data_IF_820350506835
#
_entry.id   IF_820350506835
#
_cell.length_a   1.000
_cell.length_b   1.000
_cell.length_c   1.000
_cell.angle_alpha   90.00
_cell.angle_beta   90.00
_cell.angle_gamma   90.00
#
_symmetry.space_group_name_H-M   'P 1'
#
loop_
_entity.id
_entity.type
_entity.pdbx_description
1 polymer ?
#
# COMPACT_ATOMS: atom_id res chain seq x y z
N UNK A 1 31.03 13.91 -24.13
CA UNK A 1 30.05 12.87 -22.87
C UNK A 1 28.33 13.52 -23.35
N UNK A 2 27.56 12.44 -23.64
CA UNK A 2 26.05 13.09 -23.64
C UNK A 2 25.49 13.10 -22.61
N UNK A 3 25.06 14.01 -21.65
CA UNK A 3 24.19 14.25 -20.62
C UNK A 3 22.39 13.37 -21.21
N UNK A 4 22.33 12.53 -20.10
CA UNK A 4 21.54 11.71 -20.17
C UNK A 4 20.22 12.77 -20.33
N UNK A 5 19.21 12.71 -21.71
CA UNK A 5 17.93 13.49 -21.28
C UNK A 5 17.44 13.23 -20.37
N UNK A 6 16.81 13.79 -19.20
CA UNK A 6 16.27 13.67 -18.30
C UNK A 6 14.82 13.42 -18.64
N UNK A 7 14.33 12.19 -18.52
CA UNK A 7 13.01 11.58 -19.32
C UNK A 7 12.28 12.73 -18.01
N UNK A 8 10.80 13.14 -18.08
CA UNK A 8 10.13 13.43 -17.84
C UNK A 8 9.21 12.88 -17.13
N UNK A 9 8.66 13.31 -15.98
CA UNK A 9 7.87 12.40 -15.15
C UNK A 9 7.03 11.47 -15.96
N UNK A 10 6.81 10.09 -15.69
CA UNK A 10 5.74 9.43 -16.16
C UNK A 10 4.37 9.86 -15.24
N UNK A 11 4.24 9.85 -14.13
CA UNK A 11 3.19 9.07 -13.17
C UNK A 11 3.46 10.15 -11.95
N UNK A 12 2.48 10.60 -11.01
CA UNK A 12 1.73 10.98 -10.23
C UNK A 12 1.40 10.38 -9.01
N UNK A 13 2.35 9.77 -8.29
CA UNK A 13 2.14 9.29 -7.07
C UNK A 13 1.61 10.08 -5.76
N UNK A 14 0.29 9.56 -4.77
CA UNK A 14 -0.04 10.33 -3.49
C UNK A 14 0.16 9.06 -2.68
N UNK A 15 1.01 9.06 -1.64
CA UNK A 15 1.05 7.74 -0.40
C UNK A 15 0.95 8.36 0.88
N UNK A 16 0.20 8.14 1.54
CA UNK A 16 -0.10 7.99 3.19
C UNK A 16 0.25 7.02 3.82
N UNK A 17 0.39 7.56 5.70
CA UNK A 17 0.87 6.60 6.27
C UNK A 17 0.25 6.18 6.32
N UNK A 18 0.46 4.55 6.72
CA UNK A 18 -0.56 3.62 7.14
C UNK A 18 -1.24 3.72 8.08
N UNK A 19 -0.98 4.36 9.33
CA UNK A 19 -1.53 4.55 10.49
C UNK A 19 -3.09 5.63 10.03
N UNK A 20 -2.84 6.56 9.03
CA UNK A 20 -3.93 7.42 8.83
C UNK A 20 -4.97 6.84 7.80
N UNK A 21 -4.93 5.42 7.54
CA UNK A 21 -6.12 4.77 6.54
C UNK A 21 -7.40 4.17 7.40
N UNK A 22 -7.85 4.50 8.49
CA UNK A 22 -9.09 4.89 8.97
C UNK A 22 -9.09 6.10 8.67
N UNK A 23 -8.67 7.12 8.85
CA UNK A 23 -9.39 8.41 8.48
C UNK A 23 -9.62 8.85 7.67
N UNK A 24 -8.70 8.04 6.24
CA UNK A 24 -8.58 8.57 4.89
C UNK A 24 -10.35 7.68 4.72
N UNK A 25 -10.44 6.51 4.84
CA UNK A 25 -11.83 5.73 4.98
C UNK A 25 -13.30 6.27 5.78
N UNK A 26 -12.95 7.15 6.57
CA UNK A 26 -14.02 8.00 7.26
C UNK A 26 -14.19 9.12 6.25
N UNK A 27 -13.10 9.62 6.22
CA UNK A 27 -13.38 10.33 5.31
C UNK A 27 -13.98 10.49 3.76
N UNK A 28 -13.89 9.34 2.83
CA UNK A 28 -14.38 8.70 1.86
C UNK A 28 -15.45 8.03 2.03
N UNK A 29 -16.05 7.50 3.17
CA UNK A 29 -17.73 7.02 3.21
C UNK A 29 -18.82 8.37 3.42
N UNK A 30 -17.77 9.38 4.46
CA UNK A 30 -18.45 10.78 4.34
C UNK A 30 -18.82 11.33 3.02
N UNK A 31 -17.77 11.88 1.74
CA UNK A 31 -18.12 11.91 0.71
C UNK A 31 -18.93 10.81 0.23
N UNK A 32 -19.28 10.29 -0.01
CA UNK A 32 -20.17 8.77 -0.47
C UNK A 32 -21.10 9.27 -0.16
N UNK A 33 -21.63 9.45 1.55
CA UNK A 33 -23.18 10.08 1.58
C UNK A 33 -23.57 10.97 1.27
N UNK A 34 -22.79 12.17 1.28
CA UNK A 34 -22.95 13.48 1.19
C UNK A 34 -23.30 13.89 -0.52
N UNK A 35 -22.73 12.95 -1.51
CA UNK A 35 -22.85 12.37 -2.70
C UNK A 35 -24.23 12.09 -2.73
N UNK A 36 -25.23 11.28 -1.98
CA UNK A 36 -26.33 10.51 -2.15
C UNK A 36 -26.15 9.31 -2.03
N UNK A 37 -25.10 8.78 -2.13
CA UNK A 37 -24.58 7.14 -2.31
C UNK A 37 -25.14 6.76 -1.27
N UNK A 38 -25.79 5.41 -0.91
CA UNK A 38 -26.08 3.87 -0.16
C UNK A 38 -25.16 3.53 -0.11
N UNK A 39 -23.74 3.25 0.53
CA UNK A 39 -23.24 1.99 0.20
C UNK A 39 -23.44 0.95 1.18
N UNK A 40 -22.95 -0.49 0.86
CA UNK A 40 -23.87 -0.97 1.21
C UNK A 40 -22.85 -1.61 2.74
N UNK A 41 -23.72 -2.33 3.80
CA UNK A 41 -22.85 -2.44 5.35
C UNK A 41 -21.44 -2.81 5.37
N UNK A 42 -20.89 -3.65 4.46
CA UNK A 42 -19.96 -4.46 4.11
C UNK A 42 -18.72 -3.22 3.36
N UNK A 43 -19.12 -1.99 2.89
CA UNK A 43 -18.24 -0.97 1.77
C UNK A 43 -16.92 -0.42 2.61
N UNK A 44 -16.42 -0.77 1.70
CA UNK A 44 -15.10 -0.15 2.47
C UNK A 44 -14.09 0.59 1.11
N UNK A 45 -14.23 2.10 1.34
CA UNK A 45 -13.65 2.72 -0.10
C UNK A 45 -12.10 2.32 -0.16
N UNK A 46 -11.39 2.22 0.87
CA UNK A 46 -9.84 1.87 0.61
C UNK A 46 -9.78 0.85 0.32
N UNK A 47 -10.43 -0.48 0.47
CA UNK A 47 -10.08 -1.74 -0.02
C UNK A 47 -10.97 -2.35 -0.95
N UNK A 48 -12.05 -1.08 -1.27
CA UNK A 48 -12.86 -1.39 -2.48
C UNK A 48 -12.26 -1.10 -3.75
N UNK A 49 -11.56 0.32 -3.56
CA UNK A 49 -10.74 0.65 -4.62
C UNK A 49 -11.44 1.99 -5.56
N UNK A 50 -12.10 2.41 -4.93
CA UNK A 50 -13.46 3.38 -5.90
C UNK A 50 -13.31 4.44 -6.04
N UNK A 51 -12.13 4.97 -5.38
CA UNK A 51 -11.94 6.21 -5.01
C UNK A 51 -10.87 7.19 -6.09
N UNK A 52 -10.82 8.18 -6.07
CA UNK A 52 -9.51 9.10 -6.68
C UNK A 52 -9.85 9.98 -5.43
N UNK A 53 -8.42 10.43 -4.52
CA UNK A 53 -8.65 11.71 -3.83
C UNK A 53 -8.01 12.91 -4.54
N UNK A 54 -9.08 13.67 -5.54
CA UNK A 54 -8.31 15.09 -6.53
C UNK A 54 -8.28 15.93 -5.31
N UNK A 55 -8.11 17.00 -6.01
CA UNK A 55 -7.16 18.12 -4.77
C UNK A 55 -8.36 18.69 -3.89
N UNK A 56 -9.43 19.04 -3.90
CA UNK A 56 -10.30 19.16 -3.23
C UNK A 56 -10.48 18.07 -1.77
N UNK A 57 -10.63 16.51 -2.34
CA UNK A 57 -10.52 16.19 -0.99
C UNK A 57 -9.16 15.95 -0.10
N UNK A 58 -8.15 16.10 -1.12
CA UNK A 58 -6.98 16.26 -0.20
C UNK A 58 -6.84 16.98 0.59
N UNK A 59 -7.24 18.31 -0.02
CA UNK A 59 -7.36 19.43 0.99
C UNK A 59 -8.06 19.42 1.93
N UNK A 60 -9.46 19.05 1.70
CA UNK A 60 -9.99 18.54 2.75
C UNK A 60 -9.66 17.29 4.22
N UNK A 61 -8.87 16.25 3.49
CA UNK A 61 -8.61 15.05 4.33
C UNK A 61 -7.59 16.27 5.19
N UNK A 62 -6.65 17.26 4.66
CA UNK A 62 -5.63 17.96 5.90
C UNK A 62 -6.21 18.75 6.61
N UNK A 63 -7.19 19.07 5.87
CA UNK A 63 -7.81 20.24 6.89
C UNK A 63 -9.29 19.72 7.84
N UNK A 64 -9.68 18.46 8.04
CA UNK A 64 -10.16 17.44 8.92
C UNK A 64 -9.55 17.21 9.89
N UNK A 65 -8.64 16.12 9.45
CA UNK A 65 -8.07 14.98 10.15
C UNK A 65 -6.39 14.92 10.35
N UNK A 66 -6.11 16.10 9.54
CA UNK A 66 -4.54 16.61 10.48
C UNK A 66 -3.44 15.87 8.77
N UNK A 67 -4.40 14.61 7.57
CA UNK A 67 -3.53 14.06 7.63
C UNK A 67 -2.62 14.41 5.91
N UNK A 68 -1.54 14.54 6.28
CA UNK A 68 -0.75 14.66 4.86
C UNK A 68 -0.33 13.91 4.23
N UNK A 69 -0.41 13.61 2.91
CA UNK A 69 0.03 12.82 2.07
C UNK A 69 1.91 13.28 1.29
N UNK A 70 2.54 12.06 0.70
CA UNK A 70 3.94 12.27 0.39
C UNK A 70 3.12 12.35 -1.28
N UNK A 71 2.92 13.60 -2.04
CA UNK A 71 2.95 13.88 -3.44
C UNK A 71 4.50 13.23 -3.91
N UNK A 72 4.41 12.41 -4.65
CA UNK A 72 5.93 11.88 -5.74
C UNK A 72 5.66 11.64 -7.12
N UNK A 73 6.69 12.41 -7.90
CA UNK A 73 6.60 12.38 -9.26
C UNK A 73 7.58 11.38 -9.66
N UNK A 74 6.95 10.41 -10.27
CA UNK A 74 7.60 8.68 -10.85
C UNK A 74 8.67 8.97 -12.13
N UNK A 75 10.04 9.11 -12.35
CA UNK A 75 10.43 9.41 -13.73
C UNK A 75 10.44 7.32 -14.30
N UNK A 76 10.93 6.98 -15.45
CA UNK A 76 11.13 5.99 -15.48
C UNK A 76 12.76 5.66 -15.62
N UNK A 77 12.80 4.59 -14.47
CA UNK A 77 13.92 4.02 -14.62
C UNK A 77 13.44 4.59 -12.62
N UNK A 78 12.43 5.10 -11.87
CA UNK A 78 12.63 5.57 -10.82
C UNK A 78 11.92 3.89 -10.11
N UNK A 79 12.72 3.78 -8.50
CA UNK A 79 11.62 3.02 -7.98
C UNK A 79 11.16 3.39 -6.88
N UNK A 80 9.55 3.23 -6.94
CA UNK A 80 9.08 4.05 -5.52
C UNK A 80 8.17 2.25 -4.47
N UNK A 81 9.09 2.88 -2.93
CA UNK A 81 8.86 1.42 -1.93
C UNK A 81 7.48 2.40 -1.20
N UNK A 82 6.81 1.44 -1.46
CA UNK A 82 5.53 1.54 -0.60
C UNK A 82 5.20 0.65 0.74
N UNK A 83 5.02 1.23 1.57
CA UNK A 83 5.29 0.14 3.12
C UNK A 83 3.85 -0.30 3.51
N UNK A 84 4.01 -1.26 3.82
CA UNK A 84 3.00 -1.99 3.82
C UNK A 84 1.46 -1.48 4.89
N UNK A 85 0.46 -1.60 4.40
CA UNK A 85 -0.72 -0.76 4.85
C UNK A 85 -0.83 0.52 4.29
N UNK A 86 0.15 1.20 4.05
CA UNK A 86 0.16 2.50 3.15
C UNK A 86 -0.99 2.75 1.99
N UNK A 87 -1.83 3.43 2.39
CA UNK A 87 -2.94 4.07 1.39
C UNK A 87 -2.57 4.88 0.31
N UNK A 88 -2.56 4.18 -1.24
CA UNK A 88 -1.73 5.01 -1.87
C UNK A 88 -2.80 4.87 -3.67
N UNK A 89 -2.43 5.97 -4.46
CA UNK A 89 -3.04 6.47 -5.20
C UNK A 89 -1.94 6.76 -6.51
N UNK A 90 -2.11 6.20 -7.87
CA UNK A 90 -1.64 6.58 -8.90
C UNK A 90 -2.10 7.23 -10.24
N UNK A 91 -1.78 8.45 -10.31
CA UNK A 91 -2.08 8.78 -11.84
C UNK A 91 -1.28 8.80 -12.87
N UNK A 92 -1.35 8.16 -14.43
CA UNK A 92 -0.42 8.58 -15.24
C UNK A 92 -0.17 9.81 -15.78
N UNK A 93 0.64 10.44 -16.25
CA UNK A 93 0.93 11.75 -16.46
C UNK A 93 1.35 11.49 -18.31
N UNK A 94 1.50 10.64 -18.26
CA UNK A 94 2.26 9.84 -19.84
C UNK A 94 1.69 7.83 -19.75
N UNK A 95 2.17 7.49 -20.93
CA UNK A 95 1.81 6.34 -21.17
C UNK A 95 3.08 5.63 -19.95
N UNK A 96 2.25 4.44 -19.73
CA UNK A 96 3.26 3.88 -18.49
C UNK A 96 3.74 2.39 -18.32
N UNK A 97 4.53 1.80 -18.68
CA UNK A 97 4.62 0.32 -17.91
C UNK A 97 5.36 0.07 -17.24
N UNK A 98 4.80 -0.70 -15.88
CA UNK A 98 4.97 -0.79 -14.65
C UNK A 98 5.44 -2.39 -13.94
N UNK A 99 6.20 -2.36 -13.30
CA UNK A 99 6.97 -3.58 -12.77
C UNK A 99 6.58 -3.65 -11.45
N UNK A 100 5.43 -4.33 -10.50
CA UNK A 100 5.76 -4.24 -9.14
C UNK A 100 6.17 -5.62 -8.51
N UNK A 101 6.69 -5.42 -7.49
CA UNK A 101 7.18 -7.32 -6.58
C UNK A 101 6.72 -6.32 -5.09
N UNK A 102 6.09 -7.54 -4.76
CA UNK A 102 5.66 -7.75 -3.62
C UNK A 102 7.36 -7.99 -2.53
N UNK A 103 7.39 -7.76 -0.87
CA UNK A 103 8.63 -8.41 -0.62
C UNK A 103 7.89 -7.96 0.77
N UNK A 104 8.27 -8.98 1.75
CA UNK A 104 8.01 -9.03 3.31
C UNK A 104 9.49 -8.23 4.05
N UNK A 105 10.01 -7.14 4.27
CA UNK A 105 11.07 -7.16 5.32
C UNK A 105 10.55 -7.43 6.50
N UNK A 106 11.86 -7.35 7.64
CA UNK A 106 11.87 -7.99 8.90
C UNK A 106 10.63 -6.43 10.06
N UNK A 107 11.28 -5.25 9.72
CA UNK A 107 10.59 -4.30 10.12
C UNK A 107 8.81 -3.97 9.90
N UNK A 108 8.72 -4.81 9.04
CA UNK A 108 6.93 -5.03 8.70
C UNK A 108 6.21 -6.41 8.92
N UNK A 109 6.76 -6.78 9.47
CA UNK A 109 6.51 -8.15 9.73
C UNK A 109 5.36 -8.59 10.21
N UNK A 110 4.75 -7.76 11.46
CA UNK A 110 3.96 -7.26 12.60
C UNK A 110 2.62 -6.83 11.62
N UNK A 111 3.40 -5.78 10.88
CA UNK A 111 2.06 -5.07 10.39
C UNK A 111 1.75 -5.68 9.14
N UNK A 112 2.14 -6.54 8.35
CA UNK A 112 1.95 -7.79 7.19
C UNK A 112 0.88 -8.46 8.02
N UNK A 113 1.51 -9.41 9.02
CA UNK A 113 0.37 -10.27 9.71
C UNK A 113 -1.15 -9.29 10.39
N UNK A 114 -1.05 -8.67 10.93
CA UNK A 114 -2.06 -7.73 10.87
C UNK A 114 -3.13 -7.59 9.93
N UNK A 115 -2.66 -7.04 8.90
CA UNK A 115 -3.37 -7.03 7.47
C UNK A 115 -3.81 -7.94 6.64
N UNK A 116 -2.98 -9.37 7.07
CA UNK A 116 -3.17 -10.66 6.52
C UNK A 116 -4.87 -10.99 7.19
N UNK A 117 -4.89 -10.61 8.47
CA UNK A 117 -5.67 -11.10 9.35
C UNK A 117 -7.16 -10.25 8.76
N UNK A 118 -6.78 -8.80 8.49
CA UNK A 118 -8.05 -7.95 8.04
C UNK A 118 -8.25 -8.31 7.18
N UNK A 119 -7.67 -8.91 5.85
CA UNK A 119 -8.30 -9.50 4.74
C UNK A 119 -8.66 -10.80 4.45
N UNK A 120 -8.83 -11.26 5.81
CA UNK A 120 -9.54 -12.80 6.45
C UNK A 120 -10.71 -12.44 6.76
N UNK A 121 -10.74 -11.11 7.36
CA UNK A 121 -12.41 -11.07 7.81
C UNK A 121 -13.03 -10.40 6.62
N UNK A 122 -12.81 -10.10 5.78
CA UNK A 122 -13.49 -9.72 4.43
C UNK A 122 -14.50 -10.52 4.38
N UNK A 123 -15.62 -10.30 3.17
CA UNK A 123 -16.30 -11.18 2.85
C UNK A 123 -15.84 -12.26 1.94
N UNK A 124 -16.46 -13.44 2.12
CA UNK A 124 -15.31 -14.79 1.09
C UNK A 124 -15.54 -14.67 -0.13
N UNK A 125 -16.22 -13.49 -0.97
CA UNK A 125 -16.69 -12.92 -2.35
C UNK A 125 -15.76 -11.84 -2.82
N UNK A 126 -15.10 -11.03 -1.85
CA UNK A 126 -14.31 -10.34 -1.70
C UNK A 126 -12.85 -10.51 -2.53
N UNK A 127 -12.73 -9.23 -3.43
CA UNK A 127 -11.48 -9.77 -4.15
C UNK A 127 -10.23 -9.72 -3.57
N UNK A 128 -10.09 -8.97 -2.64
CA UNK A 128 -8.72 -8.88 -1.90
C UNK A 128 -8.81 -9.89 -0.87
N UNK A 129 -9.85 -10.82 -0.33
CA UNK A 129 -9.61 -11.59 0.61
C UNK A 129 -8.48 -13.06 0.64
N UNK A 130 -7.89 -13.44 -1.20
CA UNK A 130 -6.73 -14.19 -0.97
C UNK A 130 -6.12 -13.87 -0.26
N UNK A 131 -4.88 -15.18 0.28
CA UNK A 131 -3.56 -14.61 1.00
C UNK A 131 -2.61 -15.32 -0.11
N UNK A 132 -2.53 -14.12 -0.37
CA UNK A 132 -1.46 -13.80 -1.93
C UNK A 132 0.00 -13.73 -1.32
N UNK A 133 0.24 -13.60 -0.12
CA UNK A 133 1.60 -13.47 -0.06
C UNK A 133 2.04 -14.53 1.15
N UNK A 134 1.01 -15.39 2.00
CA UNK A 134 1.40 -16.34 2.36
C UNK A 134 2.26 -16.07 3.52
N UNK A 135 2.23 -15.00 4.19
CA UNK A 135 3.35 -14.56 5.49
C UNK A 135 3.38 -15.34 6.43
N UNK A 136 2.60 -16.28 6.32
CA UNK A 136 3.38 -17.79 7.73
C UNK A 136 4.05 -18.43 7.20
N UNK A 137 4.27 -18.57 5.80
CA UNK A 137 5.02 -19.82 4.95
C UNK A 137 6.53 -18.36 4.91
N UNK A 138 6.62 -17.45 4.56
CA UNK A 138 7.67 -16.45 4.52
C UNK A 138 8.63 -16.53 5.75
N UNK A 139 7.81 -16.02 6.94
CA UNK A 139 8.42 -16.54 8.44
C UNK A 139 8.97 -17.68 8.92
N UNK A 140 8.37 -18.89 8.63
CA UNK A 140 8.73 -20.04 9.18
C UNK A 140 9.60 -20.29 8.22
N UNK A 141 10.23 -20.02 7.01
CA UNK A 141 11.43 -20.92 5.90
C UNK A 141 12.27 -19.85 6.62
N UNK A 142 12.25 -18.61 6.51
CA UNK A 142 12.94 -17.74 6.98
C UNK A 142 13.65 -17.50 8.73
N UNK A 143 12.79 -18.12 9.42
CA UNK A 143 13.45 -18.50 10.54
C UNK A 143 14.26 -19.77 10.74
N UNK A 144 13.75 -20.54 9.61
CA UNK A 144 14.56 -22.26 9.79
C UNK A 144 15.20 -21.67 8.97
N UNK A 145 15.68 -21.25 8.17
CA UNK A 145 16.96 -20.91 7.22
C UNK A 145 18.27 -19.99 7.98
N UNK A 146 17.60 -18.83 8.75
CA UNK A 146 18.04 -18.19 9.84
C UNK A 146 18.71 -19.47 11.02
N UNK A 147 18.19 -20.80 11.65
CA UNK A 147 18.78 -21.22 12.41
C UNK A 147 20.02 -22.05 11.48
N UNK A 148 19.64 -23.02 10.23
CA UNK A 148 20.36 -23.88 9.92
C UNK A 148 21.53 -22.68 9.34
N UNK A 149 21.66 -21.65 9.20
CA UNK A 149 23.14 -20.79 8.87
C UNK A 149 23.72 -20.29 10.28
N UNK A 150 23.27 -20.89 11.72
CA UNK A 150 23.59 -20.59 13.15
C UNK A 150 24.08 -21.65 13.79
N UNK A 151 23.91 -23.07 12.83
CA UNK A 151 24.18 -24.19 13.27
C UNK A 151 25.50 -24.40 12.45
N UNK A 152 25.15 -24.10 11.09
CA UNK A 152 26.59 -24.62 10.60
C UNK A 152 27.78 -23.29 11.11
N UNK A 153 27.68 -22.10 11.53
CA UNK A 153 28.45 -21.93 11.75
C UNK A 153 29.02 -21.86 13.44
N UNK A 154 28.34 -22.34 14.20
CA UNK A 154 28.50 -23.22 15.49
C UNK A 154 29.49 -24.63 15.13
N UNK A 155 29.65 -25.29 14.01
CA UNK A 155 29.96 -26.60 13.51
C UNK A 155 31.22 -26.39 13.51
N UNK A 156 31.61 -24.78 12.86
CA UNK A 156 32.87 -24.70 12.40
C UNK A 156 33.67 -24.02 13.62
N UNK A 157 33.46 -23.69 14.32
CA UNK A 157 34.21 -22.96 15.93
C UNK A 157 34.90 -24.67 16.63
#
# INVERSE_FOLDING_TARGET
RRRARVKPPAALWHIYAARDADKIRDLLVRAELESGARPRAQHDPVHDQTWYLDAALRERLYREYGVEGYAILQCPGDAVFVPAGAPHQVRNLLDCVKVAEDFVSPENVSRCFELAQQFRRLSRQHANKEDKLQIKNIVYHAVKDSLCCLEEALAEQ
#
